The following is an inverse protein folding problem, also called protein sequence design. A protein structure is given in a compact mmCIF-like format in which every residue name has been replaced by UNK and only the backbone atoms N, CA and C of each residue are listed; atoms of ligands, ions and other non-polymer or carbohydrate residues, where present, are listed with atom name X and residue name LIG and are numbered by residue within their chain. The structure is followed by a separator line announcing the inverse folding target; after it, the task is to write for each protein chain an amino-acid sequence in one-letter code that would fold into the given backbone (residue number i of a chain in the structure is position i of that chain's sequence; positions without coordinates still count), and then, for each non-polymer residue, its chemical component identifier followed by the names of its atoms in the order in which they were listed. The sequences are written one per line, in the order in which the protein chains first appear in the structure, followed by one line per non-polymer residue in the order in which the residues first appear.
data_IF_422902259602
#
_entry.id   IF_422902259602
#
_cell.length_a   1.000
_cell.length_b   1.000
_cell.length_c   1.000
_cell.angle_alpha   90.00
_cell.angle_beta   90.00
_cell.angle_gamma   90.00
#
_symmetry.space_group_name_H-M   'P 1'
#
loop_
_entity.id
_entity.type
_entity.pdbx_description
1 polymer ?
#
# COMPACT_ATOMS: atom_id res chain seq x y z
N UNK A 1 -4.85 -3.12 -10.25
CA UNK A 1 -5.82 -1.54 -10.88
C UNK A 1 -4.32 -1.05 -10.70
N UNK A 2 -4.53 0.11 -11.95
CA UNK A 2 -3.93 0.93 -12.07
C UNK A 2 -4.46 2.30 -12.73
N UNK A 3 -3.94 3.74 -11.99
CA UNK A 3 -4.53 5.03 -12.70
C UNK A 3 -3.90 5.57 -12.74
N UNK A 4 -4.12 6.11 -14.07
CA UNK A 4 -3.21 7.09 -14.49
C UNK A 4 -3.45 8.26 -14.79
N UNK A 5 -3.04 9.87 -14.31
CA UNK A 5 -3.21 11.00 -14.51
C UNK A 5 -4.64 11.53 -14.38
N UNK A 6 -5.09 11.13 -13.08
CA UNK A 6 -7.11 11.09 -13.02
C UNK A 6 -7.44 11.00 -14.58
N UNK A 7 -7.03 9.92 -15.30
CA UNK A 7 -7.84 10.05 -16.75
C UNK A 7 -8.23 8.98 -17.29
N UNK A 8 -6.68 7.50 -17.02
CA UNK A 8 -7.15 6.22 -17.28
C UNK A 8 -7.34 5.56 -15.91
N UNK A 9 -8.16 4.54 -15.71
CA UNK A 9 -8.09 3.15 -15.45
C UNK A 9 -8.04 1.90 -16.16
N UNK A 10 -7.48 0.72 -15.38
CA UNK A 10 -7.20 -0.77 -15.36
C UNK A 10 -7.48 -0.74 -14.70
N UNK A 11 -8.56 -1.99 -14.84
CA UNK A 11 -9.59 -2.77 -13.64
C UNK A 11 -9.80 -4.04 -14.42
N UNK A 12 -8.71 -5.13 -13.65
CA UNK A 12 -8.60 -6.42 -13.84
C UNK A 12 -8.45 -7.42 -13.09
N UNK A 13 -8.37 -8.98 -13.38
CA UNK A 13 -7.65 -9.38 -12.73
C UNK A 13 -6.15 -9.48 -12.83
N UNK A 14 -5.45 -9.22 -13.46
CA UNK A 14 -3.89 -9.31 -13.93
C UNK A 14 -2.92 -8.72 -12.94
N UNK A 15 -2.36 -9.39 -12.21
CA UNK A 15 -1.63 -9.14 -11.20
C UNK A 15 -0.44 -8.22 -12.37
N UNK A 16 0.96 -7.31 -11.49
CA UNK A 16 2.06 -7.16 -12.03
C UNK A 16 3.04 -8.07 -12.10
N UNK A 17 2.94 -8.87 -13.06
CA UNK A 17 3.78 -10.42 -12.89
C UNK A 17 4.15 -10.93 -14.45
N UNK A 18 5.00 -11.73 -14.77
CA UNK A 18 5.07 -13.09 -16.02
C UNK A 18 3.89 -13.55 -16.23
N UNK A 19 3.01 -14.23 -14.75
CA UNK A 19 2.16 -15.02 -14.90
C UNK A 19 0.97 -14.20 -15.63
N UNK A 20 0.28 -13.29 -15.42
CA UNK A 20 -0.76 -12.81 -15.68
C UNK A 20 -0.29 -12.00 -16.84
N UNK A 21 0.99 -11.13 -17.65
CA UNK A 21 1.21 -10.60 -18.25
C UNK A 21 1.72 -10.80 -19.54
N UNK A 22 2.50 -12.11 -19.38
CA UNK A 22 3.19 -12.49 -20.87
C UNK A 22 1.67 -13.29 -21.95
N UNK A 23 0.21 -13.62 -21.20
CA UNK A 23 -0.11 -14.47 -22.24
C UNK A 23 -0.65 -15.17 -22.55
N UNK A 24 0.36 -15.95 -22.19
CA UNK A 24 0.32 -17.72 -22.44
C UNK A 24 0.62 -18.58 -21.37
N UNK A 25 0.07 -17.92 -20.36
CA UNK A 25 0.11 -18.51 -19.40
C UNK A 25 -1.10 -18.41 -18.28
N UNK A 26 -1.94 -17.79 -17.38
CA UNK A 26 -2.70 -17.97 -16.79
C UNK A 26 -4.12 -16.49 -17.77
N UNK A 27 -5.37 -16.82 -17.66
CA UNK A 27 -6.04 -16.36 -18.39
C UNK A 27 -6.70 -15.16 -17.88
N UNK A 28 -6.03 -13.76 -18.10
CA UNK A 28 -6.55 -12.71 -17.29
C UNK A 28 -7.69 -11.89 -18.56
N UNK A 29 -8.60 -10.81 -17.75
CA UNK A 29 -9.34 -9.68 -18.05
C UNK A 29 -8.96 -8.50 -17.69
N UNK A 30 -9.09 -7.32 -18.38
CA UNK A 30 -8.98 -6.49 -17.71
C UNK A 30 -9.86 -5.23 -18.67
N UNK A 31 -10.45 -4.48 -17.87
CA UNK A 31 -10.91 -3.32 -18.83
C UNK A 31 -10.04 -1.87 -18.89
N UNK A 32 -9.96 -1.13 -19.47
CA UNK A 32 -9.34 0.03 -20.13
C UNK A 32 -10.39 0.54 -19.85
N UNK A 33 -10.57 1.34 -18.71
CA UNK A 33 -11.29 2.93 -18.69
C UNK A 33 -10.90 4.55 -18.98
N UNK A 34 -11.61 5.23 -20.22
CA UNK A 34 -10.77 6.12 -20.07
C UNK A 34 -11.76 7.55 -20.08
N UNK A 35 -11.81 8.13 -19.46
CA UNK A 35 -12.49 9.17 -18.95
C UNK A 35 -12.86 9.73 -20.37
N UNK A 36 -13.97 10.55 -20.70
CA UNK A 36 -14.53 11.54 -21.98
C UNK A 36 -14.95 12.73 -21.51
N UNK A 37 -14.89 12.86 -20.11
CA UNK A 37 -16.24 13.86 -19.24
C UNK A 37 -15.60 14.14 -18.35
N UNK A 38 -14.91 15.73 -17.93
CA UNK A 38 -13.89 15.91 -16.82
C UNK A 38 -14.36 17.29 -15.71
N UNK A 39 -13.73 17.30 -15.13
CA UNK A 39 -14.13 18.55 -13.96
C UNK A 39 -12.50 18.68 -13.59
N UNK A 40 -12.46 20.78 -13.33
CA UNK A 40 -11.71 20.60 -12.60
C UNK A 40 -10.58 20.95 -11.48
N UNK A 41 -9.54 20.22 -11.44
CA UNK A 41 -8.68 19.48 -11.06
C UNK A 41 -7.14 20.71 -10.71
N UNK A 42 -6.24 19.96 -9.85
CA UNK A 42 -4.74 20.46 -9.71
C UNK A 42 -4.11 19.20 -9.18
N UNK A 43 -2.94 19.28 -10.25
CA UNK A 43 -1.97 18.62 -10.41
C UNK A 43 -0.44 19.17 -10.23
N UNK A 44 0.45 18.84 -8.81
CA UNK A 44 1.71 19.53 -8.95
C UNK A 44 1.50 20.95 -8.79
N UNK A 45 0.37 21.76 -8.40
CA UNK A 45 -0.13 23.34 -7.90
C UNK A 45 -0.51 23.82 -9.26
N UNK A 46 -0.76 22.83 -10.20
CA UNK A 46 -1.29 23.30 -11.75
C UNK A 46 -2.66 23.30 -11.75
N UNK A 47 -3.29 23.89 -12.45
CA UNK A 47 -4.65 23.78 -12.66
C UNK A 47 -4.58 22.39 -13.97
N UNK A 48 -5.50 21.12 -13.89
CA UNK A 48 -5.50 20.28 -14.50
C UNK A 48 -6.93 19.85 -14.70
N UNK A 49 -7.42 19.10 -15.59
CA UNK A 49 -8.36 18.19 -16.00
C UNK A 49 -8.80 16.92 -15.15
N UNK A 50 -9.38 16.35 -14.50
CA UNK A 50 -9.45 15.36 -13.77
C UNK A 50 -10.84 14.39 -14.73
N UNK A 51 -10.34 13.09 -15.17
CA UNK A 51 -11.86 12.34 -15.17
C UNK A 51 -12.49 12.02 -14.46
N UNK A 52 -14.05 12.18 -14.63
CA UNK A 52 -14.71 12.33 -13.26
C UNK A 52 -14.65 10.65 -12.59
N UNK A 53 -14.82 9.70 -13.83
CA UNK A 53 -14.24 8.02 -12.89
C UNK A 53 -13.49 8.13 -12.58
N UNK A 54 -12.33 7.89 -12.90
CA UNK A 54 -10.64 8.05 -12.57
C UNK A 54 -10.30 9.01 -11.45
N UNK A 55 -11.08 10.11 -11.17
CA UNK A 55 -9.94 10.86 -10.82
C UNK A 55 -11.62 10.96 -8.91
N UNK A 56 -12.47 10.69 -9.63
CA UNK A 56 -13.35 10.67 -7.75
C UNK A 56 -12.86 8.75 -7.39
N UNK A 57 -12.87 7.79 -8.34
CA UNK A 57 -12.13 6.44 -7.98
C UNK A 57 -10.88 7.09 -6.87
N UNK A 58 -9.70 7.38 -7.47
CA UNK A 58 -8.46 7.91 -6.95
C UNK A 58 -9.14 8.31 -5.51
N UNK A 59 -9.60 9.77 -5.57
CA UNK A 59 -10.11 10.44 -4.28
C UNK A 59 -10.26 9.58 -3.52
N UNK A 60 -11.74 8.72 -3.32
CA UNK A 60 -12.41 7.67 -2.57
C UNK A 60 -11.45 6.08 -2.01
N UNK A 61 -10.65 6.39 -2.81
CA UNK A 61 -9.45 5.36 -2.48
C UNK A 61 -8.32 5.98 -1.26
N UNK A 62 -8.04 7.01 -1.77
CA UNK A 62 -6.95 7.83 -0.85
C UNK A 62 -7.85 8.32 0.12
N UNK A 63 -9.26 8.61 0.44
CA UNK A 63 -9.18 9.12 1.53
C UNK A 63 -10.39 7.90 2.23
N UNK A 64 -10.21 6.70 1.78
CA UNK A 64 -10.40 5.50 2.43
C UNK A 64 -9.44 4.43 3.18
N UNK A 65 -8.02 4.86 2.61
CA UNK A 65 -6.84 4.74 3.33
C UNK A 65 -5.84 5.51 4.18
N UNK A 66 -6.49 6.56 4.05
CA UNK A 66 -6.12 7.91 4.64
C UNK A 66 -7.23 8.44 6.12
N UNK A 67 -8.17 7.26 6.01
CA UNK A 67 -9.47 6.98 7.36
C UNK A 67 -10.24 8.89 6.71
N UNK A 68 -10.23 9.08 5.89
CA UNK A 68 -11.57 10.16 5.89
C UNK A 68 -12.62 10.03 5.56
N UNK A 69 -13.27 8.78 5.01
CA UNK A 69 -14.28 8.39 4.55
C UNK A 69 -15.86 8.89 5.76
N UNK A 70 -15.29 8.64 7.09
CA UNK A 70 -16.25 9.18 7.59
C UNK A 70 -17.00 10.99 7.56
N UNK A 71 -17.92 11.15 7.30
CA UNK A 71 -18.21 12.78 7.22
C UNK A 71 -17.14 13.75 6.72
N UNK A 72 -16.31 13.54 5.68
CA UNK A 72 -15.61 14.72 4.98
C UNK A 72 -16.02 16.31 5.27
N UNK A 73 -14.96 16.71 5.58
CA UNK A 73 -15.11 18.29 5.61
C UNK A 73 -14.96 18.51 4.33
N UNK A 74 -15.16 20.22 3.61
CA UNK A 74 -14.74 20.39 2.51
C UNK A 74 -13.62 20.60 2.51
N UNK A 75 -12.65 21.19 3.59
CA UNK A 75 -11.30 20.88 3.56
C UNK A 75 -10.62 19.59 3.01
N UNK A 76 -10.94 18.59 3.86
CA UNK A 76 -10.28 17.31 3.67
C UNK A 76 -10.46 16.89 2.31
N UNK A 77 -11.93 17.02 1.49
CA UNK A 77 -11.64 16.81 -0.07
C UNK A 77 -10.36 17.72 -0.76
N UNK A 78 -10.13 19.19 -0.22
CA UNK A 78 -9.21 19.53 -1.04
C UNK A 78 -7.76 18.85 -1.00
N UNK A 79 -7.84 18.62 0.20
CA UNK A 79 -6.18 17.93 1.03
C UNK A 79 -6.05 16.72 -0.52
N UNK A 80 -7.12 15.80 -0.79
CA UNK A 80 -6.88 14.87 -2.08
C UNK A 80 -6.76 15.55 -3.29
N UNK A 81 -7.18 16.66 -3.84
CA UNK A 81 -7.77 17.18 -5.13
C UNK A 81 -6.07 17.13 -5.92
N UNK A 82 -5.47 17.71 -5.48
CA UNK A 82 -3.91 17.31 -5.76
C UNK A 82 -3.01 16.07 -5.40
N UNK A 83 -2.77 14.83 -5.98
CA UNK A 83 -2.40 13.75 -5.64
C UNK A 83 -1.31 14.16 -5.34
N UNK A 84 -0.54 14.71 -6.35
CA UNK A 84 1.12 14.61 -6.54
C UNK A 84 1.51 16.23 -5.99
N UNK A 85 1.12 16.90 -4.73
CA UNK A 85 1.53 17.86 -4.37
C UNK A 85 2.31 17.78 -3.11
N UNK A 86 3.64 18.42 -3.00
CA UNK A 86 4.87 18.09 -1.81
C UNK A 86 3.83 18.45 -0.77
N UNK A 87 3.07 18.79 -0.47
CA UNK A 87 1.73 18.77 0.39
C UNK A 87 1.01 17.37 1.03
N UNK A 88 0.58 16.84 0.27
CA UNK A 88 -0.33 15.73 0.03
C UNK A 88 1.26 14.62 0.28
N UNK A 89 1.51 14.45 -0.62
CA UNK A 89 2.91 13.44 -0.42
C UNK A 89 4.07 13.62 0.76
N UNK A 90 4.52 14.83 1.22
CA UNK A 90 5.71 15.05 2.47
C UNK A 90 4.68 15.03 4.04
N UNK A 91 4.01 15.57 3.47
CA UNK A 91 2.79 15.91 5.00
C UNK A 91 1.86 14.94 5.34
N UNK A 92 0.89 14.51 5.06
CA UNK A 92 0.29 13.78 4.99
C UNK A 92 0.38 12.31 4.52
N UNK A 93 0.33 11.50 3.03
CA UNK A 93 0.93 10.57 2.96
C UNK A 93 1.85 9.56 3.36
N UNK A 94 3.15 9.84 3.38
CA UNK A 94 4.01 9.55 3.86
C UNK A 94 4.61 9.36 5.59
N UNK A 95 3.35 10.48 6.50
CA UNK A 95 3.91 10.65 7.72
C UNK A 95 2.76 9.74 7.76
N UNK A 96 1.36 9.49 7.50
CA UNK A 96 0.66 8.68 8.00
C UNK A 96 0.97 7.24 8.00
N UNK A 97 1.53 6.54 6.75
CA UNK A 97 2.08 5.61 6.56
C UNK A 97 3.43 5.33 7.26
N UNK A 98 4.01 6.44 7.81
CA UNK A 98 4.91 5.81 9.05
C UNK A 98 4.65 5.59 9.91
N UNK A 99 3.76 6.69 10.78
CA UNK A 99 3.26 6.42 11.87
C UNK A 99 2.66 5.34 12.25
N UNK A 100 1.27 4.83 11.30
CA UNK A 100 0.47 3.66 11.50
C UNK A 100 1.81 2.56 11.59
N UNK A 101 3.06 2.24 10.51
CA UNK A 101 3.63 1.03 10.24
C UNK A 101 4.32 0.91 11.78
N UNK A 102 4.89 1.98 12.33
CA UNK A 102 5.73 2.25 13.45
C UNK A 102 4.63 1.87 14.57
N UNK A 103 3.26 2.45 14.94
CA UNK A 103 1.82 1.44 15.86
C UNK A 103 2.02 0.08 15.21
N UNK A 104 1.98 -0.43 14.33
CA UNK A 104 1.63 -1.71 14.52
C UNK A 104 2.78 -2.49 14.83
N UNK A 105 4.26 -2.06 14.41
CA UNK A 105 5.28 -2.89 15.03
C UNK A 105 5.57 -3.27 16.35
N UNK A 106 5.10 -2.00 17.27
CA UNK A 106 5.19 -1.53 18.61
C UNK A 106 3.91 -2.59 18.97
N UNK A 107 2.97 -2.61 18.76
CA UNK A 107 1.51 -3.12 19.18
C UNK A 107 1.53 -4.56 19.33
N UNK A 108 1.89 -4.87 17.73
CA UNK A 108 1.87 -6.30 17.89
C UNK A 108 3.27 -7.16 17.62
N UNK A 109 4.22 -5.95 17.22
CA UNK A 109 5.27 -7.22 17.13
C UNK A 109 5.57 -7.73 15.22
N UNK A 110 4.53 -7.29 14.28
CA UNK A 110 3.70 -7.91 13.35
C UNK A 110 5.57 -7.37 11.96
N UNK A 111 5.24 -8.56 11.46
CA UNK A 111 6.30 -8.91 10.32
C UNK A 111 5.13 -8.76 8.93
N UNK A 112 5.90 -7.95 7.73
CA UNK A 112 7.24 -7.68 7.42
C UNK A 112 7.65 -6.93 8.57
N UNK A 113 9.20 -6.45 8.89
CA UNK A 113 10.05 -5.19 9.75
C UNK A 113 10.99 -5.18 9.10
N UNK A 114 11.40 -3.87 8.98
CA UNK A 114 12.93 -3.02 8.83
C UNK A 114 13.92 -3.67 10.15
N UNK A 115 13.07 -4.07 11.14
CA UNK A 115 14.37 -4.50 11.89
C UNK A 115 14.61 -5.75 12.56
N UNK A 116 13.88 -6.70 11.46
CA UNK A 116 14.34 -8.24 11.17
C UNK A 116 15.24 -8.21 9.42
N UNK A 117 16.26 -8.14 9.92
CA UNK A 117 17.02 -8.50 8.27
C UNK A 117 17.74 -9.68 8.20
N UNK A 118 17.42 -10.55 8.87
CA UNK A 118 17.54 -12.26 8.26
C UNK A 118 16.60 -12.96 9.41
N UNK A 119 16.96 -14.28 9.02
CA UNK A 119 15.80 -15.28 9.72
C UNK A 119 16.03 -15.78 10.72
N UNK A 120 17.73 -15.38 11.66
CA UNK A 120 18.09 -15.30 13.26
C UNK A 120 17.59 -14.55 14.17
N UNK A 121 17.58 -13.30 13.55
CA UNK A 121 16.55 -11.70 13.59
C UNK A 121 15.15 -12.47 14.07
N UNK A 122 14.71 -12.58 12.58
CA UNK A 122 13.01 -13.12 12.55
C UNK A 122 12.79 -14.47 13.78
N UNK A 123 13.33 -15.03 13.95
CA UNK A 123 13.19 -16.34 15.13
C UNK A 123 13.40 -15.27 16.77
N UNK A 124 14.10 -14.60 16.61
CA UNK A 124 14.29 -13.93 17.92
C UNK A 124 13.33 -12.58 18.11
N UNK A 125 12.40 -12.15 17.18
CA UNK A 125 11.59 -11.87 17.21
C UNK A 125 10.09 -12.01 17.14
N UNK A 126 9.89 -13.15 16.97
CA UNK A 126 9.08 -13.76 16.94
C UNK A 126 8.19 -14.37 18.37
N UNK A 127 9.73 -14.45 18.73
CA UNK A 127 9.59 -15.30 20.39
C UNK A 127 9.22 -13.99 21.23
N UNK A 128 9.13 -12.76 21.14
CA UNK A 128 9.12 -11.45 21.83
C UNK A 128 7.67 -11.21 22.12
N UNK A 129 7.16 -11.60 23.24
CA UNK A 129 5.72 -11.05 23.89
C UNK A 129 5.44 -9.45 23.04
N UNK A 130 4.43 -9.74 22.47
CA UNK A 130 3.07 -8.96 22.07
C UNK A 130 2.94 -7.95 23.33
N UNK A 131 2.77 -6.34 22.68
CA UNK A 131 2.58 -5.20 23.79
C UNK A 131 1.03 -5.69 23.71
N UNK A 132 0.16 -6.16 22.62
CA UNK A 132 -1.05 -6.11 22.88
C UNK A 132 -1.93 -7.53 23.80
N UNK A 133 -0.95 -8.43 24.12
CA UNK A 133 -0.60 -9.64 24.91
C UNK A 133 -0.74 -9.25 26.62
N UNK A 134 0.29 -8.67 26.43
CA UNK A 134 1.06 -8.29 27.88
C UNK A 134 -0.10 -6.82 28.11
N UNK A 135 0.02 -6.32 27.97
CA UNK A 135 -0.63 -4.82 28.15
C UNK A 135 -1.52 -3.99 27.44
N UNK A 136 -2.94 -5.05 27.43
CA UNK A 136 -4.30 -4.73 26.10
C UNK A 136 -4.43 -2.94 26.29
N UNK A 137 -4.22 -2.73 27.36
CA UNK A 137 -5.02 -1.08 27.75
C UNK A 137 -3.82 -0.08 26.87
N UNK A 138 -2.42 -0.23 27.27
CA UNK A 138 -1.62 0.64 26.41
C UNK A 138 -1.83 0.25 25.14
N UNK A 139 -1.77 -1.11 24.53
CA UNK A 139 -2.26 -1.17 23.21
C UNK A 139 -3.60 -0.53 22.72
N UNK A 140 -4.36 -0.83 23.28
CA UNK A 140 -5.57 0.08 22.64
C UNK A 140 -5.33 1.65 22.72
N UNK A 141 -4.94 2.09 23.64
CA UNK A 141 -4.47 3.41 23.32
C UNK A 141 -3.43 3.80 22.43
N UNK A 142 -2.29 3.31 22.03
CA UNK A 142 -1.43 3.73 21.04
C UNK A 142 -2.20 3.38 19.70
N UNK A 143 -3.15 2.26 19.21
CA UNK A 143 -3.73 2.15 18.25
C UNK A 143 -5.17 3.37 18.07
N UNK A 144 -5.32 3.95 19.28
CA UNK A 144 -6.18 5.61 19.00
C UNK A 144 -5.57 6.38 18.17
N UNK A 145 -4.26 6.21 17.95
CA UNK A 145 -3.76 7.03 17.13
C UNK A 145 -3.50 7.18 15.87
N UNK A 146 -4.26 5.34 15.13
CA UNK A 146 -4.15 4.94 13.66
C UNK A 146 -4.64 5.99 13.13
N UNK A 147 -4.72 6.39 11.73
CA UNK A 147 -5.13 7.51 10.98
C UNK A 147 -5.18 6.25 9.42
N UNK A 148 -6.32 5.97 9.72
CA UNK A 148 -6.56 4.98 8.25
C UNK A 148 -6.00 3.34 8.33
N UNK A 149 -5.18 2.84 7.16
CA UNK A 149 -4.72 1.92 7.11
C UNK A 149 -3.48 1.84 6.09
N UNK A 150 -3.31 2.90 5.81
CA UNK A 150 -2.26 2.76 4.87
C UNK A 150 -0.77 2.93 5.79
N UNK A 151 0.23 1.74 5.78
CA UNK A 151 1.51 1.57 6.07
C UNK A 151 2.08 1.73 5.25
N UNK A 152 3.56 1.95 5.50
CA UNK A 152 4.36 1.88 4.45
C UNK A 152 5.21 0.87 4.18
N UNK A 153 5.75 0.31 3.11
CA UNK A 153 5.75 -0.68 2.89
C UNK A 153 7.97 -1.01 3.23
N UNK A 154 7.94 -2.22 4.44
CA UNK A 154 9.49 -2.45 4.40
C UNK A 154 10.27 -3.18 3.47
N UNK A 155 11.19 -2.05 3.37
CA UNK A 155 12.35 -2.23 2.09
C UNK A 155 13.18 -3.51 2.83
N UNK A 156 13.24 -3.44 4.19
CA UNK A 156 14.77 -3.91 4.51
C UNK A 156 14.43 -4.68 5.17
N UNK A 157 13.55 -5.51 5.17
CA UNK A 157 12.81 -7.25 5.57
C UNK A 157 13.59 -7.86 4.85
N UNK A 158 14.33 -9.04 5.80
CA UNK A 158 15.25 -10.08 5.45
C UNK A 158 16.26 -9.75 4.41
N UNK A 159 16.75 -8.42 4.17
CA UNK A 159 17.35 -7.76 3.19
C UNK A 159 19.41 -8.70 3.08
N UNK A 160 19.32 -9.15 4.47
CA UNK A 160 20.76 -9.57 4.38
C UNK A 160 20.50 -11.50 4.12
N UNK A 161 19.26 -12.05 3.54
CA UNK A 161 19.27 -13.31 2.91
C UNK A 161 18.96 -13.78 1.56
N UNK A 162 18.95 -14.68 1.25
CA UNK A 162 18.43 -15.19 -0.20
C UNK A 162 17.34 -15.93 -0.31
N UNK A 163 16.65 -14.91 -0.77
CA UNK A 163 14.67 -15.44 -0.70
C UNK A 163 14.24 -16.43 -1.59
N UNK A 164 15.71 -16.80 -2.38
CA UNK A 164 15.47 -17.73 -3.36
C UNK A 164 15.27 -19.16 -2.54
N UNK A 165 14.04 -19.63 -3.16
CA UNK A 165 14.16 -21.40 -2.03
C UNK A 165 15.40 -21.66 -2.82
N UNK A 166 16.26 -22.79 -1.48
CA UNK A 166 17.04 -23.89 -1.40
C UNK A 166 16.94 -24.74 -2.83
N UNK A 167 18.07 -24.40 -3.80
CA UNK A 167 18.01 -25.49 -4.98
C UNK A 167 17.69 -27.36 -4.57
N UNK A 168 18.13 -27.75 -3.60
CA UNK A 168 17.63 -28.80 -2.88
C UNK A 168 16.42 -29.29 -2.26
N UNK A 169 15.51 -28.48 -2.35
CA UNK A 169 14.26 -28.56 -1.71
C UNK A 169 13.47 -28.25 -2.83
N UNK A 170 12.09 -29.10 -2.50
CA UNK A 170 10.93 -28.95 -3.14
C UNK A 170 10.74 -28.14 -4.16
N UNK A 171 10.64 -26.66 -3.78
CA UNK A 171 10.42 -25.35 -4.38
C UNK A 171 11.51 -25.35 -5.01
N UNK A 172 12.65 -25.36 -4.55
CA UNK A 172 14.02 -25.15 -5.63
C UNK A 172 13.95 -25.56 -6.95
N UNK A 173 13.81 -27.38 -7.05
CA UNK A 173 13.53 -27.87 -8.28
C UNK A 173 12.03 -27.58 -8.81
N UNK A 174 11.24 -26.99 -8.81
CA UNK A 174 10.67 -26.10 -9.33
C UNK A 174 10.94 -24.87 -10.45
N UNK A 175 10.59 -25.01 -11.58
CA UNK A 175 10.56 -23.61 -12.59
C UNK A 175 10.77 -22.73 -12.08
N UNK A 176 11.52 -21.63 -12.24
CA UNK A 176 11.10 -20.26 -11.21
C UNK A 176 10.26 -19.38 -11.89
N UNK A 177 9.75 -19.91 -13.18
CA UNK A 177 8.39 -19.47 -13.73
C UNK A 177 7.17 -19.54 -12.96
N UNK A 178 7.59 -20.11 -11.82
CA UNK A 178 6.08 -20.19 -10.96
C UNK A 178 6.22 -19.28 -10.14
N UNK A 179 7.24 -18.61 -9.82
CA UNK A 179 7.21 -17.73 -9.43
C UNK A 179 6.81 -15.96 -9.53
N UNK A 180 7.59 -16.38 -11.05
CA UNK A 180 7.43 -14.87 -11.64
C UNK A 180 6.01 -14.82 -12.25
#
# INVERSE_FOLDING_TARGET
MMLVDDRHALIGSANITDRSLIGNRDSEIACLISDESFVDSIMDENPCSAGNFTGSLRLRLMMEHLGYMDSPSKKDRELFRDPISPLFWKELWLPVARKNASIFEQVFNCTPSDEVRDFAELAHWEQQPKMAEVDPETARRALQDLQGHLVIFPMGFLRNERLRPAIISQEGLMPATLWT
#
